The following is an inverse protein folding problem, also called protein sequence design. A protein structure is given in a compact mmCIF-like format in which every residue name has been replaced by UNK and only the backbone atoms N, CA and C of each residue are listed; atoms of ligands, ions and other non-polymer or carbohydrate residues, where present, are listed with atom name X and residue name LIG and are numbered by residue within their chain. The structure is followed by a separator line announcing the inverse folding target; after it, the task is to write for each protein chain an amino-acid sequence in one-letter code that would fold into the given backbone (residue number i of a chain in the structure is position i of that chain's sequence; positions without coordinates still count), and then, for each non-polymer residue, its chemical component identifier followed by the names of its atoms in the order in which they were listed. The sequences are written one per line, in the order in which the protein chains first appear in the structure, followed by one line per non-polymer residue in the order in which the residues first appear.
data_IF_720304412082
#
_entry.id   IF_720304412082
#
_cell.length_a   1.000
_cell.length_b   1.000
_cell.length_c   1.000
_cell.angle_alpha   90.00
_cell.angle_beta   90.00
_cell.angle_gamma   90.00
#
_symmetry.space_group_name_H-M   'P 1'
#
loop_
_entity.id
_entity.type
_entity.pdbx_description
1 polymer ?
#
# COMPACT_ATOMS: atom_id res chain seq x y z
N UNK A 1 -33.98 27.05 -9.93
CA UNK A 1 -33.50 26.28 -9.52
C UNK A 1 -32.76 26.49 -8.01
N UNK A 2 -33.85 25.92 -7.35
CA UNK A 2 -33.80 26.09 -6.03
C UNK A 2 -32.08 26.07 -5.48
N UNK A 3 -31.94 27.57 -4.48
CA UNK A 3 -30.37 27.31 -3.80
C UNK A 3 -30.03 26.23 -2.90
N UNK A 4 -30.93 25.30 -2.22
CA UNK A 4 -31.01 24.65 -1.09
C UNK A 4 -30.58 23.04 -1.94
N UNK A 5 -30.87 22.84 -3.29
CA UNK A 5 -30.05 21.84 -3.78
C UNK A 5 -28.93 22.02 -4.18
N UNK A 6 -28.51 23.03 -4.18
CA UNK A 6 -26.96 23.00 -5.16
C UNK A 6 -25.98 23.10 -3.73
N UNK A 7 -26.68 23.48 -2.54
CA UNK A 7 -25.73 23.30 -1.42
C UNK A 7 -25.79 21.67 -0.69
N UNK A 8 -26.80 21.01 -0.86
CA UNK A 8 -26.79 19.92 -0.47
C UNK A 8 -26.03 18.74 -1.73
N UNK A 9 -26.07 18.71 -2.59
CA UNK A 9 -25.76 19.00 -3.36
C UNK A 9 -23.97 18.79 -3.49
N UNK A 10 -23.36 19.97 -3.00
CA UNK A 10 -22.22 20.20 -2.96
C UNK A 10 -21.31 19.44 -1.45
N UNK A 11 -22.39 19.23 -0.79
CA UNK A 11 -21.93 18.82 0.74
C UNK A 11 -22.11 17.32 0.61
N UNK A 12 -22.51 16.53 -0.84
CA UNK A 12 -22.95 15.11 -0.87
C UNK A 12 -21.96 14.79 -1.53
N UNK A 13 -21.50 15.63 -2.75
CA UNK A 13 -20.19 15.21 -3.79
C UNK A 13 -19.02 15.39 -2.77
N UNK A 14 -18.72 16.82 -1.68
CA UNK A 14 -17.48 16.78 -0.87
C UNK A 14 -17.48 15.72 -0.24
N UNK A 15 -18.73 15.07 0.42
CA UNK A 15 -18.66 13.52 1.25
C UNK A 15 -18.50 12.40 0.61
N UNK A 16 -18.70 12.35 -0.85
CA UNK A 16 -18.48 11.00 -1.65
C UNK A 16 -16.68 11.69 -2.32
N UNK A 17 -16.44 12.71 -2.50
CA UNK A 17 -14.99 13.24 -2.95
C UNK A 17 -13.87 13.56 -1.80
N UNK A 18 -14.61 12.94 -0.23
CA UNK A 18 -14.07 12.43 0.29
C UNK A 18 -12.83 11.17 0.72
N UNK A 19 -11.86 11.66 -0.49
CA UNK A 19 -10.84 10.71 -0.54
C UNK A 19 -10.14 11.04 1.26
N UNK A 20 -10.62 10.11 1.84
CA UNK A 20 -9.97 10.10 3.62
C UNK A 20 -8.58 9.68 3.06
N UNK A 21 -7.76 11.14 3.04
CA UNK A 21 -6.57 11.39 3.30
C UNK A 21 -6.60 11.51 4.77
N UNK A 22 -6.98 10.40 5.48
CA UNK A 22 -6.78 9.95 7.14
C UNK A 22 -5.26 9.11 7.49
N UNK A 23 -4.81 8.65 7.92
CA UNK A 23 -3.70 7.76 8.11
C UNK A 23 -4.51 6.78 7.61
N UNK A 24 -3.72 5.41 7.33
CA UNK A 24 -4.12 4.52 6.65
C UNK A 24 -4.16 3.02 8.08
N UNK A 25 -5.12 3.66 8.17
CA UNK A 25 -5.87 2.50 9.94
C UNK A 25 -5.89 1.44 9.31
N UNK A 26 -5.69 0.47 8.19
CA UNK A 26 -5.84 -0.72 8.33
C UNK A 26 -4.54 -1.67 7.56
N UNK A 27 -3.39 -0.60 7.21
CA UNK A 27 -1.92 -1.44 6.57
C UNK A 27 -1.60 -1.15 7.31
N UNK A 28 -0.48 -2.28 8.54
CA UNK A 28 0.72 -2.07 8.97
C UNK A 28 2.12 -1.58 7.80
N UNK A 29 2.63 -0.40 9.40
CA UNK A 29 3.47 0.27 8.60
C UNK A 29 5.02 -0.47 8.84
N UNK A 30 5.76 -0.86 8.13
CA UNK A 30 6.85 -1.95 8.51
C UNK A 30 8.35 -1.02 8.44
N UNK A 31 9.14 -1.60 9.30
CA UNK A 31 10.57 -0.27 9.71
C UNK A 31 11.46 -0.85 8.08
N UNK A 32 11.50 0.35 7.79
CA UNK A 32 12.76 -0.38 6.24
C UNK A 32 13.61 -1.54 7.11
N UNK A 33 14.65 -1.45 8.24
CA UNK A 33 15.08 -2.34 8.84
C UNK A 33 14.94 -4.08 8.74
N UNK A 34 13.31 -3.32 9.57
CA UNK A 34 12.87 -5.11 9.19
C UNK A 34 12.77 -5.51 8.29
N UNK A 35 12.26 -4.80 7.58
CA UNK A 35 11.91 -5.31 5.78
C UNK A 35 13.62 -5.82 5.23
N UNK A 36 14.56 -4.91 5.31
CA UNK A 36 15.90 -4.89 4.70
C UNK A 36 16.74 -6.56 5.71
N UNK A 37 16.05 -7.30 6.75
CA UNK A 37 16.39 -8.01 7.65
C UNK A 37 16.04 -8.91 7.16
N UNK A 38 14.72 -8.97 7.29
CA UNK A 38 13.80 -10.16 6.95
C UNK A 38 13.89 -10.47 4.95
N UNK A 39 14.40 -9.54 4.59
CA UNK A 39 14.86 -9.95 3.18
C UNK A 39 15.72 -10.39 2.98
N UNK A 40 16.96 -10.15 4.00
CA UNK A 40 18.82 -10.51 3.76
C UNK A 40 18.70 -9.67 2.74
N UNK A 41 18.73 -8.61 2.86
CA UNK A 41 19.32 -6.92 2.23
C UNK A 41 18.88 -6.85 0.71
N UNK A 42 17.63 -7.37 0.60
CA UNK A 42 17.13 -7.96 -0.73
C UNK A 42 17.61 -9.13 -1.65
N UNK A 43 18.79 -10.20 -1.08
CA UNK A 43 19.59 -10.77 -1.76
C UNK A 43 18.26 -11.73 -2.32
N UNK A 44 17.23 -12.57 -1.45
CA UNK A 44 16.60 -13.74 -1.27
C UNK A 44 15.06 -13.22 -2.40
N UNK A 45 15.84 -13.42 -3.81
CA UNK A 45 15.01 -13.63 -4.98
C UNK A 45 13.95 -14.46 -4.91
N UNK A 46 12.84 -14.33 -4.84
CA UNK A 46 11.60 -15.36 -5.32
C UNK A 46 11.15 -14.95 -6.57
N UNK A 47 10.98 -14.04 -7.21
CA UNK A 47 10.88 -14.02 -8.25
C UNK A 47 11.26 -12.78 -9.20
N UNK A 48 11.31 -12.56 -10.31
CA UNK A 48 11.52 -11.64 -11.29
C UNK A 48 10.77 -11.25 -12.45
N UNK A 49 10.14 -9.98 -12.50
CA UNK A 49 9.44 -9.96 -14.25
C UNK A 49 9.43 -9.08 -14.57
N UNK A 50 8.91 -8.00 -15.67
CA UNK A 50 8.91 -6.88 -16.18
C UNK A 50 7.80 -5.69 -15.30
N UNK A 51 7.45 -6.22 -14.29
CA UNK A 51 6.96 -5.80 -13.47
C UNK A 51 7.42 -5.62 -12.09
N UNK A 52 8.91 -5.76 -12.12
CA UNK A 52 9.92 -5.69 -10.66
C UNK A 52 10.02 -6.81 -9.90
N UNK A 53 10.75 -6.83 -9.34
CA UNK A 53 11.50 -7.93 -8.43
C UNK A 53 10.48 -8.10 -7.03
N UNK A 54 10.35 -9.65 -6.48
CA UNK A 54 9.90 -9.91 -5.47
C UNK A 54 10.82 -10.74 -4.32
N UNK A 55 10.79 -10.41 -3.32
CA UNK A 55 12.03 -11.08 -2.58
C UNK A 55 11.34 -11.77 -1.26
N UNK A 56 11.73 -13.11 -1.11
CA UNK A 56 11.18 -13.64 0.16
C UNK A 56 11.56 -13.00 1.70
N UNK A 57 10.66 -12.76 1.96
CA UNK A 57 10.94 -12.34 3.71
C UNK A 57 10.45 -13.06 5.08
N UNK A 58 11.37 -13.43 6.15
CA UNK A 58 10.69 -14.20 7.12
C UNK A 58 11.41 -12.87 8.14
N UNK A 59 10.69 -13.03 8.91
CA UNK A 59 10.41 -11.80 9.66
C UNK A 59 10.50 -12.49 11.09
N UNK A 60 10.93 -11.42 12.24
CA UNK A 60 11.52 -12.05 13.28
C UNK A 60 9.54 -12.39 14.09
N UNK A 61 9.67 -13.40 15.03
CA UNK A 61 8.00 -14.23 14.89
C UNK A 61 7.72 -15.14 13.82
N UNK A 62 8.73 -15.92 12.95
CA UNK A 62 8.55 -16.52 11.82
C UNK A 62 7.46 -16.48 10.90
N UNK A 63 6.86 -15.11 10.89
CA UNK A 63 5.91 -14.80 9.59
C UNK A 63 6.46 -14.71 8.20
N UNK A 64 6.08 -15.39 7.37
CA UNK A 64 7.09 -15.57 5.91
C UNK A 64 6.05 -14.50 4.86
N UNK A 65 6.40 -13.67 4.26
CA UNK A 65 5.68 -13.23 3.27
C UNK A 65 6.69 -12.71 1.74
N UNK A 66 6.48 -12.10 1.17
CA UNK A 66 6.67 -11.87 -0.01
C UNK A 66 6.84 -10.14 -0.45
N UNK A 67 7.75 -9.58 -0.06
CA UNK A 67 7.87 -8.23 -0.34
C UNK A 67 8.49 -7.70 -1.65
N UNK A 68 7.63 -7.10 -2.30
CA UNK A 68 7.65 -6.65 -3.51
C UNK A 68 8.21 -4.92 -3.76
N UNK A 69 8.60 -4.76 -4.40
CA UNK A 69 9.25 -2.97 -4.91
C UNK A 69 8.27 -2.90 -5.75
N UNK A 70 7.77 -1.71 -4.78
CA UNK A 70 6.77 -0.77 -5.68
C UNK A 70 7.61 -0.19 -6.79
N UNK A 71 7.16 0.04 -7.98
CA UNK A 71 7.61 0.87 -9.03
C UNK A 71 7.35 2.46 -7.94
N UNK A 72 7.99 3.40 -9.16
CA UNK A 72 7.79 4.98 -9.02
C UNK A 72 6.40 4.97 -9.70
N UNK A 73 5.38 5.76 -8.93
CA UNK A 73 4.39 6.18 -9.32
C UNK A 73 4.88 7.48 -9.95
N UNK A 74 4.84 7.46 -11.05
CA UNK A 74 5.11 8.73 -11.89
C UNK A 74 4.05 9.87 -11.16
N UNK A 75 2.86 9.41 -10.52
CA UNK A 75 2.10 10.70 -9.49
C UNK A 75 2.53 10.85 -8.75
N UNK A 76 3.61 10.53 -7.80
CA UNK A 76 4.20 10.67 -6.43
C UNK A 76 3.45 9.90 -5.68
N UNK A 77 3.80 10.52 -4.24
CA UNK A 77 3.22 9.63 -3.18
C UNK A 77 1.99 9.63 -2.62
N UNK A 78 0.78 10.31 -3.49
CA UNK A 78 -0.22 10.42 -3.32
C UNK A 78 -0.67 8.96 -3.86
N UNK A 79 -0.36 8.77 -5.06
CA UNK A 79 -1.04 7.49 -5.68
C UNK A 79 -0.44 6.16 -5.05
N UNK A 80 0.38 6.39 -4.57
CA UNK A 80 1.10 5.08 -4.07
C UNK A 80 -0.20 4.80 -2.40
N UNK A 81 -0.42 5.81 -1.43
CA UNK A 81 -1.64 5.78 -0.56
C UNK A 81 -2.68 5.37 -0.98
N UNK A 82 -3.29 6.01 -2.08
CA UNK A 82 -4.67 5.17 -2.95
C UNK A 82 -4.17 3.87 -3.16
N UNK A 83 -3.44 3.49 -3.82
CA UNK A 83 -3.19 1.91 -4.11
C UNK A 83 -2.63 1.12 -2.62
N UNK A 84 -2.23 1.27 -1.45
CA UNK A 84 -2.21 0.70 -0.59
C UNK A 84 -3.59 0.92 -0.21
N UNK A 85 -4.22 2.01 0.51
CA UNK A 85 -5.70 1.72 0.89
C UNK A 85 -6.46 0.91 0.06
N UNK A 86 -6.62 0.53 -1.65
CA UNK A 86 -7.06 0.00 -2.34
C UNK A 86 -6.67 -1.65 -2.08
N UNK A 87 -5.38 -1.67 -1.83
CA UNK A 87 -5.05 -3.38 -1.77
C UNK A 87 -5.17 -4.00 -0.39
N UNK A 88 -5.22 -3.36 0.55
CA UNK A 88 -5.34 -2.95 2.14
C UNK A 88 -7.01 -3.64 2.21
N UNK A 89 -7.55 -2.96 1.53
CA UNK A 89 -9.36 -3.66 1.40
C UNK A 89 -9.85 -4.80 0.82
N UNK A 90 -8.80 -5.25 -0.18
CA UNK A 90 -8.77 -6.78 -0.84
C UNK A 90 -8.60 -7.59 -0.13
N UNK A 91 -10.00 -8.22 -0.01
CA UNK A 91 -9.65 -10.07 1.20
C UNK A 91 -10.70 -10.34 0.57
N UNK A 92 -9.83 -11.50 -0.51
CA UNK A 92 -10.38 -12.88 -0.98
C UNK A 92 -9.29 -13.75 -0.64
N UNK A 93 -10.38 -15.30 -0.69
CA UNK A 93 -9.92 -16.55 -0.46
C UNK A 93 -9.21 -16.81 -1.44
N UNK A 94 -8.55 -16.46 -2.70
CA UNK A 94 -7.93 -16.43 -3.79
C UNK A 94 -6.58 -15.33 -4.38
N UNK A 95 -7.37 -14.43 -3.15
CA UNK A 95 -6.08 -13.03 -3.33
C UNK A 95 -5.06 -13.05 -2.51
N UNK A 96 -3.13 -12.68 -2.46
CA UNK A 96 -2.46 -12.34 -1.66
C UNK A 96 -3.05 -11.17 -1.36
N UNK A 97 -3.38 -11.43 0.56
CA UNK A 97 -3.63 -10.12 1.10
C UNK A 97 -1.98 -9.48 1.30
N UNK A 98 -2.38 -7.82 1.63
CA UNK A 98 -1.74 -7.37 1.63
C UNK A 98 -1.48 -6.89 3.24
N UNK A 99 -0.34 -7.77 3.98
CA UNK A 99 -0.10 -7.20 5.14
C UNK A 99 0.17 -5.71 5.69
N UNK A 100 1.46 -5.10 4.68
CA UNK A 100 1.71 -4.10 5.04
C UNK A 100 2.39 -3.45 4.10
N UNK A 101 3.00 -2.00 4.31
CA UNK A 101 3.91 -1.40 3.69
C UNK A 101 5.16 -0.93 4.03
N UNK A 102 6.43 -0.60 3.56
CA UNK A 102 7.88 0.40 3.68
C UNK A 102 7.87 1.62 3.12
N UNK A 103 8.54 2.54 3.70
CA UNK A 103 9.60 3.71 2.92
C UNK A 103 10.27 3.97 3.54
N UNK A 104 11.16 3.68 2.31
CA UNK A 104 12.88 3.93 2.35
C UNK A 104 13.90 3.51 1.08
N UNK A 105 14.72 4.26 1.28
CA UNK A 105 15.85 4.14 0.19
C UNK A 105 16.33 2.92 0.12
N UNK A 106 16.76 1.99 -0.82
CA UNK A 106 17.54 0.96 -1.52
C UNK A 106 19.00 1.68 -1.29
N UNK A 107 19.63 1.89 -0.52
CA UNK A 107 21.11 1.88 -0.46
C UNK A 107 21.59 0.46 -0.43
#
# INVERSE_FOLDING_TARGET
MDPMIRKLRFRLLAWLHRSRSGPILFVKKFSYKDVKRATDGFHRVAYSNSHGVAYKARFEGGEVALVKEARAFDEGNESFYRELQFLGRLHHRHLLALRGFSTGNKI
#
